data_IF_751818308550
#
_entry.id   IF_751818308550
#
_cell.length_a   1.000
_cell.length_b   1.000
_cell.length_c   1.000
_cell.angle_alpha   90.00
_cell.angle_beta   90.00
_cell.angle_gamma   90.00
#
_symmetry.space_group_name_H-M   'P 1'
#
loop_
_entity.id
_entity.type
_entity.pdbx_description
1 polymer ?
#
# COMPACT_ATOMS: atom_id res chain seq x y z
N UNK A 1 -8.46 1.08 -12.83
CA UNK A 1 -8.56 -0.34 -10.83
C UNK A 1 -7.88 -1.40 -11.60
N UNK A 2 -7.94 -1.93 -12.63
CA UNK A 2 -7.16 -3.34 -13.17
C UNK A 2 -5.71 -2.92 -12.81
N UNK A 3 -5.11 -2.37 -13.34
CA UNK A 3 -3.46 -1.54 -12.94
C UNK A 3 -3.22 -1.89 -11.29
N UNK A 4 -4.10 -1.52 -11.20
CA UNK A 4 -3.85 -1.15 -9.49
C UNK A 4 -4.02 -2.27 -8.30
N UNK A 5 -5.02 -2.92 -9.01
CA UNK A 5 -5.19 -4.63 -8.40
C UNK A 5 -4.36 -5.45 -9.22
N UNK A 6 -3.39 -5.60 -10.22
CA UNK A 6 -2.53 -6.08 -10.57
C UNK A 6 -1.41 -6.13 -9.94
N UNK A 7 -0.58 -5.02 -9.58
CA UNK A 7 0.85 -4.26 -8.99
C UNK A 7 -0.24 -4.91 -7.59
N UNK A 8 -1.15 -4.63 -6.93
CA UNK A 8 -1.12 -5.22 -5.21
C UNK A 8 -1.11 -6.44 -5.31
N UNK A 9 -1.64 -7.37 -6.04
CA UNK A 9 -1.63 -8.71 -6.36
C UNK A 9 -0.33 -9.22 -6.33
N UNK A 10 0.58 -8.58 -7.11
CA UNK A 10 1.89 -8.66 -7.31
C UNK A 10 2.83 -8.79 -5.76
N UNK A 11 2.55 -7.59 -5.16
CA UNK A 11 3.51 -7.11 -3.98
C UNK A 11 2.67 -8.26 -2.47
N UNK A 12 1.44 -8.44 -2.90
CA UNK A 12 0.63 -9.50 -1.77
C UNK A 12 1.53 -10.63 -2.25
N UNK A 13 1.75 -11.23 -3.38
CA UNK A 13 1.96 -12.30 -3.18
C UNK A 13 3.50 -12.48 -2.98
N UNK A 14 4.58 -11.51 -3.46
CA UNK A 14 5.91 -11.52 -2.67
C UNK A 14 5.91 -10.75 -1.56
N UNK A 15 5.45 -10.70 -1.25
CA UNK A 15 5.18 -9.98 0.67
C UNK A 15 5.05 -11.13 1.43
N UNK A 16 3.97 -11.95 1.04
CA UNK A 16 3.38 -13.44 1.47
C UNK A 16 4.38 -14.58 1.55
N UNK A 17 5.07 -14.59 0.42
CA UNK A 17 6.27 -15.42 0.45
C UNK A 17 7.46 -15.27 1.26
N UNK A 18 7.68 -13.92 1.83
CA UNK A 18 8.58 -13.07 2.53
C UNK A 18 8.06 -13.78 3.76
N UNK A 19 7.14 -13.40 4.18
CA UNK A 19 6.54 -13.58 6.00
C UNK A 19 6.71 -15.13 6.04
N UNK A 20 6.43 -16.00 4.94
CA UNK A 20 6.47 -17.49 4.85
C UNK A 20 7.72 -18.50 5.19
N UNK A 21 8.49 -17.26 4.89
CA UNK A 21 9.75 -17.90 4.93
C UNK A 21 10.14 -18.31 6.12
N UNK A 22 9.63 -17.16 7.17
CA UNK A 22 9.45 -17.37 9.18
C UNK A 22 8.85 -17.47 9.62
N UNK A 23 7.40 -17.81 9.28
CA UNK A 23 6.40 -18.34 9.82
C UNK A 23 6.01 -19.81 8.87
N UNK A 24 6.76 -20.55 8.55
CA UNK A 24 6.43 -21.34 8.22
C UNK A 24 4.58 -22.37 9.24
N UNK A 25 4.26 -22.80 8.51
CA UNK A 25 3.13 -24.13 9.36
C UNK A 25 2.62 -23.01 10.53
N UNK A 26 2.25 -21.74 10.66
CA UNK A 26 2.12 -20.79 11.70
C UNK A 26 0.90 -20.21 10.65
N UNK A 27 -0.39 -19.45 11.17
CA UNK A 27 -1.19 -18.67 10.83
C UNK A 27 -0.31 -17.46 10.17
N UNK A 28 -0.78 -17.24 8.63
CA UNK A 28 -0.63 -16.13 8.15
C UNK A 28 -1.62 -14.73 7.73
N UNK A 29 -1.68 -13.43 8.99
CA UNK A 29 -2.74 -12.92 8.36
C UNK A 29 -2.42 -11.30 8.16
N UNK A 30 -2.43 -10.45 6.98
CA UNK A 30 -2.37 -9.29 7.15
C UNK A 30 -3.17 -8.46 5.69
N UNK A 31 -3.18 -6.62 5.72
CA UNK A 31 -3.71 -6.13 4.58
C UNK A 31 -2.91 -6.01 4.08
N UNK A 32 -2.58 -6.43 2.50
CA UNK A 32 -1.53 -5.93 1.26
C UNK A 32 -1.99 -4.51 1.33
N UNK A 33 -3.27 -4.54 0.92
CA UNK A 33 -3.56 -2.84 0.49
C UNK A 33 -3.17 -1.84 1.43
N UNK A 34 -3.52 -2.40 2.41
CA UNK A 34 -3.34 -1.23 4.22
C UNK A 34 -1.68 -1.00 4.05
N UNK A 35 -0.82 -2.15 3.47
CA UNK A 35 0.22 -1.62 3.29
C UNK A 35 0.93 -0.68 2.10
N UNK A 36 0.49 -0.95 1.36
CA UNK A 36 0.37 -0.49 0.22
C UNK A 36 -0.10 1.12 -0.07
N UNK A 37 -1.05 1.10 0.47
CA UNK A 37 -1.44 2.60 0.54
C UNK A 37 -0.42 3.41 1.75
N UNK A 38 -0.13 2.91 2.80
CA UNK A 38 1.22 3.41 3.68
C UNK A 38 2.52 3.61 2.55
N UNK A 39 3.12 2.61 2.00
CA UNK A 39 3.90 2.71 1.46
C UNK A 39 3.78 4.19 -0.26
N UNK A 40 2.18 4.20 -0.68
CA UNK A 40 2.29 4.93 -1.45
C UNK A 40 2.25 6.57 -0.97
N UNK A 41 1.81 6.71 0.54
CA UNK A 41 1.67 7.87 0.94
C UNK A 41 3.17 8.44 0.89
N UNK A 42 4.27 6.98 1.56
CA UNK A 42 5.40 7.71 1.88
C UNK A 42 6.11 7.80 0.47
N UNK A 43 6.26 7.08 -0.59
CA UNK A 43 6.42 6.97 -1.99
C UNK A 43 6.18 8.86 -2.51
N UNK A 44 5.13 9.47 -2.11
CA UNK A 44 5.06 10.85 -2.73
C UNK A 44 6.29 11.67 -2.13
N UNK A 45 6.60 11.69 -0.93
CA UNK A 45 7.93 12.18 -0.27
C UNK A 45 9.25 11.88 -0.74
N UNK A 46 9.21 10.99 -1.28
CA UNK A 46 10.54 9.95 -1.38
C UNK A 46 11.31 10.87 -3.01
N UNK A 47 12.34 10.68 -3.10
CA UNK A 47 13.04 11.51 -4.22
C UNK A 47 14.52 10.41 -4.66
N UNK A 48 14.59 10.96 -5.72
CA UNK A 48 15.85 10.16 -6.43
C UNK A 48 16.20 8.49 -6.08
N UNK A 49 16.74 8.04 -5.53
CA UNK A 49 16.79 6.43 -5.65
C UNK A 49 15.87 5.86 -4.82
N UNK A 50 15.62 6.25 -3.82
CA UNK A 50 14.63 6.02 -2.86
C UNK A 50 13.24 6.13 -3.47
N UNK A 51 12.48 7.07 -4.24
CA UNK A 51 11.38 6.51 -5.00
C UNK A 51 11.87 5.79 -5.88
N UNK A 52 12.40 5.56 -7.02
CA UNK A 52 12.68 4.24 -7.78
C UNK A 52 12.45 3.29 -7.38
N UNK A 53 13.22 2.90 -6.17
CA UNK A 53 12.69 1.38 -5.34
C UNK A 53 11.56 1.36 -4.81
N UNK A 54 10.62 2.45 -4.67
CA UNK A 54 9.40 2.55 -3.69
C UNK A 54 8.81 2.11 -5.32
N UNK A 55 8.73 2.71 -6.31
CA UNK A 55 7.92 2.50 -7.27
C UNK A 55 8.18 1.25 -8.07
N UNK A 56 9.30 0.40 -8.06
CA UNK A 56 9.31 -0.94 -8.32
C UNK A 56 8.74 -1.80 -7.93
N UNK A 57 8.36 -1.80 -6.34
CA UNK A 57 7.62 -2.54 -5.58
C UNK A 57 6.27 -2.22 -5.86
N UNK A 58 5.92 -1.19 -6.52
CA UNK A 58 4.47 -0.64 -6.12
C UNK A 58 3.64 -0.97 -7.29
N UNK A 59 4.59 -0.60 -8.82
CA UNK A 59 4.34 0.30 -9.79
C UNK A 59 4.44 -0.92 -10.64
N UNK A 60 4.47 -2.29 -10.10
CA UNK A 60 4.28 -3.44 -11.38
C UNK A 60 3.74 -3.08 -12.85
N UNK A 61 4.99 -2.75 -13.41
CA UNK A 61 4.53 -2.11 -14.63
C UNK A 61 3.17 -1.96 -15.00
N UNK A 62 3.12 -0.32 -15.19
CA UNK A 62 2.23 0.49 -16.05
C UNK A 62 1.26 0.81 -15.28
N UNK A 63 1.06 1.28 -14.22
CA UNK A 63 0.62 1.91 -13.01
C UNK A 63 0.49 3.20 -12.94
N UNK A 64 0.28 3.79 -14.14
CA UNK A 64 0.10 5.41 -14.00
C UNK A 64 -1.21 5.71 -13.42
N UNK A 65 -0.98 7.28 -12.53
CA UNK A 65 -1.50 7.57 -11.70
C UNK A 65 -2.22 6.98 -10.36
N UNK A 66 -1.04 5.71 -10.01
CA UNK A 66 -0.93 4.79 -8.32
C UNK A 66 -1.67 6.18 -7.42
N UNK A 67 -1.36 6.93 -7.32
CA UNK A 67 -1.72 7.86 -6.05
C UNK A 67 -3.12 8.42 -6.22
N UNK A 68 -3.90 7.94 -7.65
CA UNK A 68 -5.24 8.72 -7.40
C UNK A 68 -5.97 6.88 -7.71
N UNK A 69 -5.44 6.09 -7.69
CA UNK A 69 -6.29 4.51 -7.84
C UNK A 69 -6.18 4.42 -6.24
N UNK A 70 -5.10 4.45 -5.25
CA UNK A 70 -5.40 4.62 -3.85
C UNK A 70 -6.53 5.34 -3.15
N UNK A 71 -6.44 6.78 -4.08
CA UNK A 71 -7.49 7.69 -3.39
C UNK A 71 -8.89 7.35 -4.01
N UNK A 72 -8.97 6.63 -4.73
CA UNK A 72 -10.35 6.20 -5.34
C UNK A 72 -10.92 4.84 -4.46
N UNK A 73 -9.69 4.10 -4.29
CA UNK A 73 -9.89 3.16 -3.53
C UNK A 73 -9.94 3.18 -2.24
N UNK A 74 -9.48 4.26 -1.34
CA UNK A 74 -9.41 4.36 0.15
C UNK A 74 -11.02 4.94 -0.03
N UNK A 75 -11.15 5.87 -0.48
CA UNK A 75 -12.78 5.84 -0.61
C UNK A 75 -14.19 5.00 -0.74
N UNK A 76 -13.20 4.58 -1.43
CA UNK A 76 -14.50 2.72 -1.60
C UNK A 76 -14.57 2.01 -0.59
N UNK A 77 -13.74 1.99 -0.17
CA UNK A 77 -13.67 1.05 1.54
C UNK A 77 -14.09 1.84 2.29
N UNK A 78 -14.04 3.05 2.65
CA UNK A 78 -14.57 3.55 3.89
C UNK A 78 -15.78 4.47 3.19
N UNK A 79 -16.37 3.67 2.54
CA UNK A 79 -17.90 4.39 2.21
C UNK A 79 -18.59 2.89 3.05
N UNK A 80 -19.54 3.86 3.95
CA UNK A 80 -20.20 3.44 4.82
C UNK A 80 -21.13 2.37 4.09
N UNK A 81 -21.89 1.18 5.01
CA UNK A 81 -22.29 0.18 4.50
C UNK A 81 -23.35 0.01 4.96
N UNK A 82 -24.46 -0.80 5.32
CA UNK A 82 -25.07 -1.37 6.17
C UNK A 82 -25.26 -2.58 6.02
N UNK A 83 -24.28 -3.45 5.15
CA UNK A 83 -24.28 -4.99 4.96
C UNK A 83 -23.25 -5.37 5.70
N UNK A 84 -21.93 -4.74 6.01
CA UNK A 84 -20.90 -5.01 6.58
C UNK A 84 -20.34 -3.68 6.83
N UNK A 85 -19.17 -4.03 8.37
CA UNK A 85 -18.19 -3.66 9.10
C UNK A 85 -17.28 -3.33 8.61
N UNK A 86 -16.67 -2.63 7.59
CA UNK A 86 -15.43 -2.42 7.25
C UNK A 86 -14.42 -1.12 7.34
N UNK A 87 -13.68 -0.96 7.80
CA UNK A 87 -12.59 0.25 8.20
C UNK A 87 -11.30 0.04 8.13
N UNK A 88 -10.72 0.55 7.24
CA UNK A 88 -9.34 1.14 7.31
C UNK A 88 -8.70 2.76 7.68
N UNK A 89 -7.61 2.77 7.86
CA UNK A 89 -6.96 4.05 8.48
C UNK A 89 -5.82 3.46 8.50
N UNK A 90 -4.33 4.44 7.77
CA UNK A 90 -3.18 4.64 7.17
C UNK A 90 -2.72 5.96 7.84
N UNK A 91 -1.45 6.40 8.39
CA UNK A 91 -1.30 7.41 8.85
C UNK A 91 0.13 7.56 9.26
N UNK A 92 0.86 8.29 8.70
CA UNK A 92 2.03 8.73 8.67
C UNK A 92 2.74 9.74 10.28
N UNK A 93 3.41 9.03 10.83
CA UNK A 93 3.42 10.29 11.93
C UNK A 93 5.38 10.54 11.99
N UNK A 94 5.39 11.97 11.81
CA UNK A 94 6.15 12.67 11.62
C UNK A 94 7.10 13.51 12.92
N UNK A 95 8.03 13.55 13.47
CA UNK A 95 8.83 14.26 14.39
C UNK A 95 8.62 15.60 14.10
N UNK A 96 8.29 16.29 15.24
CA UNK A 96 7.87 17.73 15.41
C UNK A 96 9.15 18.60 15.13
N UNK A 97 10.42 18.48 15.09
CA UNK A 97 11.25 19.37 14.60
C UNK A 97 11.47 19.15 13.61
N UNK A 98 11.28 18.31 12.48
CA UNK A 98 11.98 18.27 11.80
C UNK A 98 10.56 19.28 10.69
N UNK A 99 11.02 19.68 9.40
CA UNK A 99 10.04 20.44 9.22
C UNK A 99 9.84 19.27 7.05
N UNK A 100 8.27 19.63 7.12
CA UNK A 100 8.15 18.44 6.07
C UNK A 100 8.46 19.31 4.91
N UNK A 101 8.65 19.67 3.77
CA UNK A 101 9.40 19.83 2.74
C UNK A 101 8.45 20.15 1.19
#
# INVERSE_FOLDING_TARGET
>A
MESLSVSTNGFTLDLYKKLNETSKGQNIFFSPWSIATALAMVHLGARGDTATQMAEDLEHEGAENIHSGFKKLLSAINKRRSTYLLKSASRLYEEKTYPLL
#
